data_IF_932185119311
#
_entry.id   IF_932185119311
#
_cell.length_a   1.000
_cell.length_b   1.000
_cell.length_c   1.000
_cell.angle_alpha   90.00
_cell.angle_beta   90.00
_cell.angle_gamma   90.00
#
_symmetry.space_group_name_H-M   'P 1'
#
loop_
_entity.id
_entity.type
_entity.pdbx_description
1 polymer ?
#
# COMPACT_ATOMS: atom_id res chain seq x y z
N UNK A 1 18.93 2.65 -22.01
CA UNK A 1 17.57 1.96 -21.96
C UNK A 1 17.32 2.50 -20.72
N UNK A 2 16.09 3.17 -20.10
CA UNK A 2 15.26 3.06 -19.03
C UNK A 2 14.63 1.83 -18.76
N UNK A 3 15.69 1.90 -17.03
CA UNK A 3 15.23 0.89 -16.25
C UNK A 3 14.33 1.62 -14.79
N UNK A 4 13.38 0.79 -14.28
CA UNK A 4 12.72 0.87 -13.33
C UNK A 4 13.23 0.18 -11.84
N UNK A 5 13.10 1.00 -11.09
CA UNK A 5 13.18 0.13 -9.80
C UNK A 5 11.87 0.91 -8.80
N UNK A 6 11.19 -0.65 -7.79
CA UNK A 6 9.82 -0.60 -6.73
C UNK A 6 10.63 -0.91 -6.01
N UNK A 7 10.38 -0.14 -4.72
CA UNK A 7 10.79 -0.77 -3.58
C UNK A 7 9.22 -0.33 -2.53
N UNK A 8 9.44 -1.58 -1.72
CA UNK A 8 8.35 -1.87 -0.55
C UNK A 8 8.96 -0.24 0.26
N UNK A 9 8.77 0.07 1.15
CA UNK A 9 8.69 1.23 2.06
C UNK A 9 9.23 0.83 3.10
N UNK A 10 8.65 -0.04 4.18
CA UNK A 10 8.84 -0.09 5.57
C UNK A 10 9.35 -1.35 5.67
N UNK A 11 10.85 -1.51 6.47
CA UNK A 11 11.69 -2.56 6.34
C UNK A 11 12.32 -2.48 5.20
N UNK A 12 12.13 -1.72 4.09
CA UNK A 12 12.99 -1.92 2.90
C UNK A 12 13.42 -0.80 2.59
N UNK A 13 12.96 0.00 2.36
CA UNK A 13 13.39 1.71 1.81
C UNK A 13 13.57 2.14 2.90
N UNK A 14 12.81 1.93 4.05
CA UNK A 14 13.19 2.86 5.53
C UNK A 14 13.53 1.53 6.22
N UNK A 15 14.72 1.70 6.66
CA UNK A 15 15.10 0.55 7.93
C UNK A 15 15.36 1.47 9.03
N UNK A 16 15.88 2.53 9.15
CA UNK A 16 15.99 3.69 9.60
C UNK A 16 16.94 4.98 9.22
N UNK A 17 16.93 5.94 9.98
CA UNK A 17 16.84 7.68 10.24
C UNK A 17 18.30 7.73 9.24
N UNK A 18 19.29 7.01 9.32
CA UNK A 18 20.31 6.80 8.54
C UNK A 18 20.56 6.48 6.80
N UNK A 19 19.83 5.07 7.00
CA UNK A 19 19.81 4.46 5.97
C UNK A 19 18.83 5.05 4.82
N UNK A 20 17.97 5.62 5.18
CA UNK A 20 17.20 6.01 4.43
C UNK A 20 17.91 7.41 3.86
N UNK A 21 18.47 8.22 4.25
CA UNK A 21 19.45 8.86 3.68
C UNK A 21 19.90 8.98 2.74
N UNK A 22 20.86 7.44 2.58
CA UNK A 22 21.95 6.84 1.74
C UNK A 22 20.98 6.34 0.59
N UNK A 23 20.01 6.04 0.52
CA UNK A 23 19.22 5.03 0.23
C UNK A 23 18.21 6.31 -1.00
N UNK A 24 18.30 7.39 -0.28
CA UNK A 24 17.59 8.75 -1.59
C UNK A 24 18.51 9.00 -2.21
N UNK A 25 20.27 9.25 -1.75
CA UNK A 25 21.27 9.56 -2.54
C UNK A 25 21.34 8.71 -3.41
N UNK A 26 21.42 7.48 -3.23
CA UNK A 26 20.99 6.32 -4.42
C UNK A 26 20.24 6.34 -5.32
N UNK A 27 19.04 6.65 -4.89
CA UNK A 27 17.82 7.10 -5.62
C UNK A 27 17.64 8.02 -6.77
N UNK A 28 18.50 9.37 -6.40
CA UNK A 28 18.49 10.33 -7.00
C UNK A 28 19.57 9.95 -7.97
N UNK A 29 20.75 9.95 -7.79
CA UNK A 29 21.95 9.11 -8.87
C UNK A 29 21.11 7.97 -9.71
N UNK A 30 20.51 7.37 -9.17
CA UNK A 30 19.78 6.52 -10.40
C UNK A 30 18.54 6.97 -11.50
N UNK A 31 17.70 8.01 -10.79
CA UNK A 31 17.01 8.75 -11.61
C UNK A 31 17.81 9.89 -12.66
N UNK A 32 19.09 10.67 -11.92
CA UNK A 32 19.69 11.14 -13.20
C UNK A 32 20.23 10.63 -14.04
N UNK A 33 20.32 9.18 -14.22
CA UNK A 33 20.50 8.52 -15.76
C UNK A 33 19.43 8.41 -15.93
N UNK A 34 18.05 8.91 -15.92
CA UNK A 34 17.00 8.56 -16.53
C UNK A 34 15.80 7.43 -16.30
N UNK A 35 16.36 6.66 -15.15
CA UNK A 35 15.82 5.82 -14.99
C UNK A 35 14.78 6.62 -14.00
N UNK A 36 13.52 5.20 -13.48
CA UNK A 36 12.48 5.50 -12.79
C UNK A 36 12.58 4.81 -11.25
N UNK A 37 11.90 5.31 -10.53
CA UNK A 37 11.85 5.03 -9.34
C UNK A 37 10.10 5.18 -8.27
N UNK A 38 9.62 4.35 -7.71
CA UNK A 38 8.50 3.99 -7.41
C UNK A 38 8.60 3.20 -6.00
N UNK A 39 7.64 3.77 -5.23
CA UNK A 39 7.52 3.43 -4.09
C UNK A 39 6.26 2.78 -3.82
N UNK A 40 6.00 1.42 -3.60
CA UNK A 40 4.89 0.56 -3.48
C UNK A 40 4.93 -0.14 -1.96
N UNK A 41 3.43 0.19 -1.33
CA UNK A 41 3.47 0.25 0.42
C UNK A 41 2.12 -0.16 0.55
N UNK A 42 1.82 -0.83 2.01
CA UNK A 42 0.97 -0.97 2.25
C UNK A 42 0.21 0.81 3.05
N UNK A 43 1.03 1.67 3.35
CA UNK A 43 0.56 3.14 3.95
C UNK A 43 -0.41 3.53 2.91
N UNK A 44 -1.27 4.12 3.40
CA UNK A 44 -2.16 5.41 2.87
C UNK A 44 -0.85 6.63 2.38
N UNK A 45 -2.12 7.55 1.19
CA UNK A 45 -1.40 8.56 1.09
C UNK A 45 -0.56 9.47 1.98
N UNK A 46 -1.37 10.02 3.00
CA UNK A 46 -1.40 10.85 4.62
C UNK A 46 -0.17 10.00 4.90
N UNK A 47 -0.36 8.88 5.27
CA UNK A 47 0.57 8.35 5.99
C UNK A 47 2.15 8.55 5.36
N UNK A 48 2.10 8.13 4.17
CA UNK A 48 3.04 8.06 3.08
C UNK A 48 3.81 9.48 2.87
N UNK A 49 3.10 10.48 2.81
CA UNK A 49 3.18 12.07 2.43
C UNK A 49 3.77 12.90 3.58
N UNK A 50 3.99 12.01 5.18
CA UNK A 50 4.68 13.18 5.64
C UNK A 50 5.78 12.33 5.88
N UNK A 51 6.03 11.29 5.82
CA UNK A 51 7.61 10.49 5.27
C UNK A 51 8.67 11.09 4.35
N UNK A 52 7.72 11.64 3.46
CA UNK A 52 8.40 12.03 1.90
C UNK A 52 8.51 13.49 2.10
N UNK A 53 7.80 13.90 2.67
CA UNK A 53 8.27 15.45 3.23
C UNK A 53 9.03 15.16 4.43
N UNK A 54 9.24 14.87 5.52
CA UNK A 54 10.25 14.26 6.46
C UNK A 54 11.70 14.17 5.72
N UNK A 55 11.86 13.53 4.51
CA UNK A 55 12.91 12.54 3.87
C UNK A 55 13.38 13.57 2.79
N UNK A 56 12.11 14.32 2.32
CA UNK A 56 12.13 14.81 1.02
C UNK A 56 12.34 13.88 -0.39
N UNK A 57 11.62 12.52 0.35
CA UNK A 57 12.13 11.27 -1.02
C UNK A 57 11.69 11.89 -2.26
N UNK A 58 12.41 11.61 -3.06
CA UNK A 58 12.16 11.09 -4.71
C UNK A 58 11.29 10.60 -5.01
N UNK A 59 10.44 10.32 -5.74
CA UNK A 59 9.74 9.35 -6.71
C UNK A 59 9.41 9.84 -7.95
N UNK A 60 8.76 8.61 -8.83
CA UNK A 60 8.09 9.08 -10.07
C UNK A 60 6.75 8.65 -9.99
N UNK A 61 6.28 7.62 -9.10
CA UNK A 61 5.14 6.93 -9.11
C UNK A 61 5.04 6.41 -7.65
N UNK A 62 3.61 6.18 -7.14
CA UNK A 62 3.31 5.98 -5.72
C UNK A 62 2.22 4.58 -5.87
N UNK A 63 2.55 3.50 -5.35
CA UNK A 63 1.51 2.68 -5.40
C UNK A 63 1.54 2.36 -3.45
N UNK A 64 -0.30 2.97 -3.16
CA UNK A 64 -0.35 2.83 -1.95
C UNK A 64 -1.61 2.32 -1.76
N UNK A 65 -1.89 2.03 -0.19
CA UNK A 65 -2.87 0.94 0.09
C UNK A 65 -2.86 -0.51 0.00
N UNK A 66 -1.50 -1.19 -0.26
CA UNK A 66 -1.44 -2.52 -1.00
C UNK A 66 -1.46 -2.69 -2.47
N UNK A 67 -1.43 -1.59 -2.97
CA UNK A 67 -1.52 -1.69 -4.67
C UNK A 67 -3.14 -1.52 -4.97
N UNK A 68 -4.66 -0.60 -3.92
CA UNK A 68 -5.44 -0.15 -3.86
C UNK A 68 -5.40 1.32 -4.46
N UNK A 69 -4.44 2.04 -4.84
CA UNK A 69 -4.26 3.29 -5.65
C UNK A 69 -2.43 3.64 -6.16
N UNK A 70 -2.85 4.04 -6.73
CA UNK A 70 -1.47 4.45 -8.21
C UNK A 70 -1.19 5.80 -8.51
N UNK A 71 -0.44 6.52 -7.99
CA UNK A 71 -0.31 7.83 -8.40
C UNK A 71 1.04 7.72 -9.16
N UNK A 72 0.59 9.10 -10.05
CA UNK A 72 1.94 10.18 -10.31
C UNK A 72 2.93 10.67 -9.38
N UNK A 73 3.71 11.05 -9.97
CA UNK A 73 4.80 12.12 -9.51
C UNK A 73 3.99 13.19 -8.97
N UNK A 74 3.20 14.03 -9.88
CA UNK A 74 2.09 14.94 -10.20
C UNK A 74 0.71 14.83 -9.34
N UNK A 75 0.15 13.81 -8.58
CA UNK A 75 -0.36 13.18 -7.98
C UNK A 75 -1.72 12.45 -8.24
N UNK A 76 -1.59 12.98 -10.12
CA UNK A 76 -2.69 12.28 -11.25
C UNK A 76 -3.30 11.01 -10.58
N UNK A 77 -4.01 10.55 -10.48
CA UNK A 77 -4.58 9.36 -10.17
C UNK A 77 -4.77 8.44 -11.85
N UNK A 78 -3.61 7.61 -11.45
CA UNK A 78 -4.05 6.85 -12.49
C UNK A 78 -4.48 5.09 -12.46
N UNK A 79 -5.05 5.09 -11.45
CA UNK A 79 -5.68 4.13 -10.80
C UNK A 79 -6.14 3.70 -9.65
N UNK A 80 -7.29 3.41 -9.52
CA UNK A 80 -7.96 3.42 -8.19
C UNK A 80 -8.76 2.23 -8.03
N UNK A 81 -8.44 0.95 -6.66
CA UNK A 81 -9.89 0.08 -6.74
C UNK A 81 -10.26 0.57 -5.41
N UNK A 82 -11.46 0.69 -5.34
CA UNK A 82 -12.30 0.83 -4.31
C UNK A 82 -12.89 -0.47 -3.94
N UNK A 83 -13.35 -0.14 -2.69
CA UNK A 83 -14.27 -1.61 -1.94
C UNK A 83 -16.24 -1.19 -2.53
N UNK A 84 -16.57 -1.95 -2.48
CA UNK A 84 -17.95 -1.85 -2.90
C UNK A 84 -18.45 -1.05 -1.80
N UNK A 85 -19.52 0.31 -1.41
CA UNK A 85 -20.28 0.80 -0.48
C UNK A 85 -20.82 -0.28 0.55
N UNK A 86 -21.52 -1.36 -0.34
CA UNK A 86 -22.73 -2.02 0.87
C UNK A 86 -21.66 -2.94 1.12
N UNK A 87 -20.46 -3.38 0.60
CA UNK A 87 -19.63 -4.52 0.96
C UNK A 87 -18.65 -3.70 2.47
N UNK A 88 -18.50 -2.22 2.25
CA UNK A 88 -17.98 -1.71 3.72
C UNK A 88 -18.61 -1.21 4.29
N UNK A 89 -20.11 -1.22 4.11
CA UNK A 89 -21.30 -0.88 5.22
C UNK A 89 -21.77 -1.83 6.03
N UNK A 90 -21.40 -3.34 5.04
CA UNK A 90 -21.60 -4.01 6.27
C UNK A 90 -19.73 -4.83 7.05
N UNK A 91 -19.10 -4.46 6.52
CA UNK A 91 -17.86 -4.65 7.20
C UNK A 91 -17.92 -3.48 8.52
N UNK A 92 -18.24 -2.54 8.29
CA UNK A 92 -18.60 -1.33 9.37
C UNK A 92 -19.63 -2.07 10.85
N UNK A 93 -20.80 -2.86 10.30
CA UNK A 93 -21.58 -3.16 10.79
C UNK A 93 -21.33 -4.38 11.75
N UNK A 94 -20.23 -5.29 11.34
CA UNK A 94 -19.94 -6.07 12.06
C UNK A 94 -18.11 -5.76 12.84
N UNK A 95 -18.24 -4.47 12.31
CA UNK A 95 -16.67 -3.88 13.38
C UNK A 95 -17.46 -3.39 14.70
N UNK A 96 -18.47 -2.48 14.13
CA UNK A 96 -19.33 -1.47 15.40
C UNK A 96 -19.81 -2.65 15.99
N UNK A 97 -20.41 -4.01 15.83
CA UNK A 97 -20.84 -4.87 17.22
C UNK A 97 -19.78 -5.72 17.57
N UNK A 98 -18.62 -5.87 17.38
CA UNK A 98 -17.67 -6.49 17.90
C UNK A 98 -16.30 -5.71 18.84
N UNK A 99 -16.87 -6.18 19.97
CA UNK A 99 -16.20 -5.57 21.25
C UNK A 99 -14.36 -5.57 21.36
N UNK A 100 -13.88 -6.36 20.50
CA UNK A 100 -12.59 -6.92 20.28
C UNK A 100 -11.95 -5.83 19.72
N UNK A 101 -12.52 -4.56 18.46
CA UNK A 101 -12.44 -4.05 17.32
C UNK A 101 -12.32 -3.04 18.49
N UNK A 102 -11.00 -1.93 18.66
CA UNK A 102 -11.39 -0.99 19.29
C UNK A 102 -11.42 0.59 18.57
N UNK A 103 -11.03 0.04 17.21
CA UNK A 103 -11.22 1.65 16.39
C UNK A 103 -11.20 1.33 14.87
N UNK A 104 -12.05 2.06 14.23
CA UNK A 104 -12.13 2.02 12.40
C UNK A 104 -11.94 2.93 12.19
N UNK A 105 -11.02 2.64 11.01
CA UNK A 105 -10.43 3.59 9.90
C UNK A 105 -10.76 3.88 8.41
N UNK A 106 -11.63 4.31 8.12
CA UNK A 106 -12.08 4.21 6.62
C UNK A 106 -11.05 5.36 5.58
N UNK A 107 -10.30 5.13 4.78
CA UNK A 107 -9.52 5.54 3.98
C UNK A 107 -9.92 6.03 2.34
N UNK A 108 -9.83 7.02 2.25
CA UNK A 108 -10.23 7.30 0.75
C UNK A 108 -9.03 7.82 -0.46
N UNK A 109 -9.03 8.11 -1.18
CA UNK A 109 -7.69 8.12 -2.17
C UNK A 109 -6.61 9.54 -1.26
N UNK A 110 -7.08 10.16 -0.52
CA UNK A 110 -6.35 11.41 0.13
C UNK A 110 -6.76 11.76 1.48
N UNK A 111 -7.68 11.11 1.99
CA UNK A 111 -7.97 11.54 3.51
C UNK A 111 -8.09 10.00 3.81
N UNK A 112 -7.79 10.18 5.27
CA UNK A 112 -7.64 9.09 6.33
C UNK A 112 -9.18 9.44 7.11
N UNK A 113 -9.56 8.51 8.36
CA UNK A 113 -10.67 8.94 8.85
C UNK A 113 -12.10 9.83 8.32
N UNK A 114 -12.11 8.91 6.95
CA UNK A 114 -13.58 9.38 6.35
C UNK A 114 -14.61 8.75 6.94
N UNK A 115 -15.69 9.66 6.55
CA UNK A 115 -16.97 8.84 7.15
C UNK A 115 -18.16 7.84 6.50
N UNK A 116 -17.51 8.93 5.33
CA UNK A 116 -18.60 8.47 4.06
C UNK A 116 -17.92 7.01 3.51
N UNK A 117 -18.79 6.02 3.50
CA UNK A 117 -18.65 4.37 2.91
C UNK A 117 -18.66 4.20 1.31
N UNK A 118 -18.65 5.62 0.83
CA UNK A 118 -18.66 5.61 -1.19
C UNK A 118 -16.95 6.11 -0.99
N UNK A 119 -16.53 4.94 -2.24
CA UNK A 119 -14.69 5.32 -2.40
C UNK A 119 -13.89 5.27 -1.59
N UNK A 120 -14.43 4.27 -0.45
CA UNK A 120 -13.19 3.68 0.00
C UNK A 120 -12.25 2.86 -0.45
N UNK A 121 -10.75 3.23 -0.33
CA UNK A 121 -9.64 2.02 -1.07
C UNK A 121 -9.27 1.40 0.24
N UNK A 122 -9.37 1.89 1.32
CA UNK A 122 -8.91 0.63 2.87
C UNK A 122 -9.55 0.80 3.41
N UNK A 123 -9.94 0.00 4.59
CA UNK A 123 -10.73 -0.56 5.47
C UNK A 123 -9.78 -0.77 6.40
N UNK A 124 -9.57 -0.11 7.92
CA UNK A 124 -8.39 -0.64 9.25
C UNK A 124 -9.25 -0.54 10.21
N UNK A 125 -9.02 -1.93 10.65
CA UNK A 125 -9.49 -2.51 11.82
C UNK A 125 -8.29 -2.62 13.04
N UNK A 126 -8.39 -1.76 14.01
CA UNK A 126 -7.49 -1.64 15.39
C UNK A 126 -7.84 -2.43 16.05
N UNK A 127 -7.09 -3.61 16.86
CA UNK A 127 -7.04 -4.26 18.19
C UNK A 127 -5.69 -4.15 18.57
N UNK A 128 -6.40 -4.36 20.31
CA UNK A 128 -4.89 -4.58 20.68
C UNK A 128 -4.29 -6.37 21.17
N UNK A 129 -5.16 -7.18 20.91
CA UNK A 129 -4.58 -8.66 20.77
C UNK A 129 -4.02 -9.31 19.33
N UNK A 130 -2.95 -10.16 19.07
CA UNK A 130 -2.86 -10.33 18.01
C UNK A 130 -3.68 -11.57 17.64
N UNK A 131 -4.23 -12.12 18.98
CA UNK A 131 -4.83 -13.79 18.60
C UNK A 131 -6.36 -12.93 18.20
N UNK A 132 -6.74 -12.18 18.49
CA UNK A 132 -8.04 -11.12 18.07
C UNK A 132 -7.88 -10.70 16.84
N UNK A 133 -7.18 -10.17 16.80
CA UNK A 133 -6.59 -9.42 15.18
C UNK A 133 -6.68 -10.94 13.78
N UNK A 134 -6.34 -12.04 14.72
CA UNK A 134 -5.85 -13.22 13.86
C UNK A 134 -7.68 -13.35 13.32
N UNK A 135 -8.44 -13.62 15.01
CA UNK A 135 -9.45 -14.27 14.25
C UNK A 135 -10.57 -13.31 13.59
N UNK A 136 -10.29 -11.97 13.95
CA UNK A 136 -11.40 -10.86 13.15
C UNK A 136 -11.07 -11.21 11.80
N UNK A 137 -9.70 -11.27 11.08
CA UNK A 137 -9.04 -11.47 9.52
C UNK A 137 -9.86 -12.69 9.54
N UNK A 138 -9.51 -14.20 10.11
CA UNK A 138 -10.43 -15.58 9.35
C UNK A 138 -11.73 -15.05 9.01
N UNK A 139 -12.31 -14.04 9.95
CA UNK A 139 -13.71 -13.92 9.57
C UNK A 139 -13.89 -13.45 8.58
N UNK A 140 -13.27 -12.07 8.26
CA UNK A 140 -13.04 -11.17 7.22
C UNK A 140 -12.86 -12.11 5.88
N UNK A 141 -12.13 -12.69 5.84
CA UNK A 141 -11.48 -13.64 4.99
C UNK A 141 -12.53 -14.87 4.20
N UNK A 142 -13.31 -15.42 5.33
CA UNK A 142 -14.81 -15.83 4.78
C UNK A 142 -15.53 -15.74 4.94
N UNK A 143 -16.00 -14.52 4.93
CA UNK A 143 -17.35 -13.75 4.83
C UNK A 143 -17.39 -12.96 4.10
N UNK A 144 -16.25 -12.55 3.21
CA UNK A 144 -15.98 -11.48 2.05
C UNK A 144 -15.41 -11.90 0.96
N UNK A 145 -15.53 -12.43 -0.04
CA UNK A 145 -14.89 -13.17 -1.33
C UNK A 145 -14.39 -11.71 -2.79
N UNK A 146 -14.70 -10.66 -2.40
CA UNK A 146 -14.13 -9.79 -2.70
C UNK A 146 -13.43 -8.45 -2.15
N UNK A 147 -12.62 -9.12 -1.46
CA UNK A 147 -11.67 -8.17 -1.10
C UNK A 147 -9.93 -9.05 -0.51
N UNK A 148 -9.33 -8.04 0.17
CA UNK A 148 -7.73 -8.73 0.37
C UNK A 148 -7.76 -8.35 2.01
N UNK A 149 -6.87 -9.05 2.79
CA UNK A 149 -7.40 -8.93 4.14
C UNK A 149 -5.37 -9.07 4.80
N UNK A 150 -4.67 -8.16 4.99
CA UNK A 150 -3.45 -8.17 5.95
C UNK A 150 -3.52 -7.83 6.98
N UNK A 151 -2.53 -8.56 8.10
CA UNK A 151 -2.60 -8.23 9.52
C UNK A 151 -1.24 -7.12 9.19
N UNK A 152 -1.12 -6.11 10.35
CA UNK A 152 0.07 -5.09 10.23
C UNK A 152 0.31 -4.71 11.28
N UNK A 153 1.19 -4.63 11.96
CA UNK A 153 1.44 -3.95 13.27
C UNK A 153 1.89 -2.81 13.33
N UNK A 154 1.08 -1.79 14.05
CA UNK A 154 1.07 -0.51 14.28
C UNK A 154 1.49 0.02 15.74
N UNK A 155 2.74 0.19 16.48
CA UNK A 155 2.67 0.64 17.56
C UNK A 155 2.47 -0.27 18.40
N UNK A 156 0.91 -0.08 19.53
CA UNK A 156 0.38 -0.81 20.55
C UNK A 156 -0.78 -1.26 19.61
N UNK A 157 -1.11 -1.20 18.57
CA UNK A 157 -2.01 -2.27 18.11
C UNK A 157 -1.77 -3.18 16.92
N UNK A 158 -2.73 -4.00 16.60
CA UNK A 158 -2.41 -4.93 15.30
C UNK A 158 -4.11 -4.65 14.52
N UNK A 159 -3.65 -4.43 13.07
CA UNK A 159 -4.40 -3.65 12.19
C UNK A 159 -4.37 -5.12 11.15
N UNK A 160 -6.11 -4.83 11.31
CA UNK A 160 -6.57 -6.04 9.83
C UNK A 160 -7.00 -4.68 8.94
N UNK A 161 -5.97 -4.71 8.05
CA UNK A 161 -6.00 -4.20 6.65
C UNK A 161 -6.90 -4.45 5.59
N UNK A 162 -7.95 -3.98 5.43
CA UNK A 162 -9.17 -4.59 4.13
C UNK A 162 -9.28 -3.91 3.31
N UNK A 163 -8.40 -4.27 1.93
CA UNK A 163 -9.07 -3.71 0.11
C UNK A 163 -9.49 -4.67 -0.58
N UNK A 164 -10.06 -4.15 -2.03
CA UNK A 164 -10.45 -4.82 -2.75
C UNK A 164 -9.83 -5.98 -3.02
N UNK A 165 -9.80 -7.21 -3.75
CA UNK A 165 -9.63 -8.05 -3.94
C UNK A 165 -8.55 -7.84 -5.57
N UNK A 166 -9.16 -6.77 -6.22
CA UNK A 166 -8.24 -6.05 -7.07
C UNK A 166 -6.90 -5.70 -6.83
N UNK A 167 -6.92 -5.62 -5.47
CA UNK A 167 -5.57 -4.24 -5.02
C UNK A 167 -4.51 -5.42 -5.22
N UNK A 168 -2.92 -5.12 -5.89
CA UNK A 168 -1.99 -5.55 -6.28
C UNK A 168 -1.17 -5.05 -6.23
N UNK A 169 0.53 -4.81 -5.68
CA UNK A 169 1.13 -3.93 -5.84
C UNK A 169 2.09 -4.50 -7.67
N UNK A 170 2.07 -5.96 -7.44
CA UNK A 170 2.22 -6.54 -9.02
C UNK A 170 1.92 -6.11 -10.23
N UNK A 171 0.29 -5.58 -10.32
CA UNK A 171 -0.95 -5.43 -11.13
C UNK A 171 -0.23 -3.61 -10.80
N UNK A 172 -0.46 -2.69 -10.29
CA UNK A 172 0.15 -1.46 -10.26
C UNK A 172 1.34 -1.74 -11.37
N UNK A 173 2.33 -2.40 -10.86
CA UNK A 173 3.62 -2.31 -12.01
C UNK A 173 3.15 -2.04 -13.15
N UNK A 174 2.68 -3.48 -14.01
CA UNK A 174 2.38 -3.62 -15.33
C UNK A 174 1.14 -1.92 -15.96
N UNK A 175 0.62 -1.35 -15.08
CA UNK A 175 0.30 0.18 -15.52
C UNK A 175 1.16 0.87 -15.54
N UNK A 176 1.71 1.12 -14.90
CA UNK A 176 3.55 2.17 -15.08
C UNK A 176 4.10 1.19 -16.06
N UNK A 177 4.58 0.12 -16.40
CA UNK A 177 5.12 -0.62 -17.42
C UNK A 177 4.60 -0.06 -19.19
N UNK A 178 2.87 -0.29 -19.14
CA UNK A 178 2.31 0.12 -20.29
C UNK A 178 2.60 1.80 -20.49
N UNK A 179 2.30 2.49 -19.41
CA UNK A 179 2.59 4.22 -19.76
C UNK A 179 3.75 4.39 -19.90
N UNK A 180 4.89 3.66 -19.72
CA UNK A 180 6.14 4.27 -19.70
C UNK A 180 6.60 3.41 -21.09
N UNK A 181 6.12 2.21 -21.68
CA UNK A 181 6.63 1.17 -22.65
C UNK A 181 8.41 0.94 -22.13
N UNK A 182 8.18 0.52 -20.87
CA UNK A 182 9.26 -0.50 -20.03
C UNK A 182 8.95 -1.71 -20.42
N UNK A 183 10.28 -2.78 -20.83
CA UNK A 183 9.99 -4.18 -21.08
C UNK A 183 10.47 -4.75 -19.79
N UNK A 184 9.51 -5.87 -19.31
CA UNK A 184 10.13 -6.14 -18.12
C UNK A 184 11.22 -7.04 -17.53
N UNK A 185 12.08 -6.74 -18.61
CA UNK A 185 13.76 -7.10 -18.36
C UNK A 185 14.09 -6.22 -17.66
N UNK A 186 13.53 -4.80 -17.89
CA UNK A 186 14.65 -3.65 -17.21
C UNK A 186 13.61 -3.11 -15.84
N UNK A 187 12.74 -4.36 -14.93
CA UNK A 187 12.06 -3.77 -13.93
C UNK A 187 12.50 -4.69 -12.53
N UNK A 188 13.22 -3.76 -11.50
CA UNK A 188 13.56 -4.63 -10.49
C UNK A 188 12.70 -3.84 -9.19
N UNK A 189 12.36 -4.93 -8.44
CA UNK A 189 11.63 -5.31 -7.38
C UNK A 189 12.81 -5.17 -6.28
N UNK A 190 11.80 -4.43 -4.89
CA UNK A 190 12.69 -5.23 -3.53
C UNK A 190 11.61 -4.34 -2.46
N UNK A 191 11.77 -5.84 -1.70
CA UNK A 191 10.57 -6.07 -0.84
C UNK A 191 10.88 -7.08 0.65
N UNK A 192 9.90 -6.77 1.85
CA UNK A 192 10.67 -7.64 2.38
C UNK A 192 8.62 -8.18 2.99
N UNK A 193 7.80 -7.88 2.94
CA UNK A 193 7.01 -8.56 3.25
C UNK A 193 6.01 -9.57 2.51
N UNK A 194 5.10 -9.71 2.94
CA UNK A 194 3.53 -10.69 2.08
C UNK A 194 3.20 -10.47 1.09
N UNK A 195 3.07 -8.87 1.16
CA UNK A 195 2.52 -8.06 -0.19
C UNK A 195 3.40 -7.65 -1.02
N UNK A 196 4.51 -7.94 -1.11
CA UNK A 196 6.12 -7.97 -1.82
C UNK A 196 6.09 -9.16 -2.75
N UNK A 197 5.55 -10.67 -2.24
CA UNK A 197 5.92 -11.52 -3.28
C UNK A 197 5.26 -11.73 -4.05
N UNK A 198 4.36 -11.02 -5.23
CA UNK A 198 4.19 -10.91 -6.08
C UNK A 198 4.71 -10.44 -7.11
N UNK A 199 5.65 -8.91 -6.46
CA UNK A 199 6.12 -8.15 -7.44
C UNK A 199 7.84 -8.82 -7.58
N UNK A 200 8.03 -9.26 -6.14
CA UNK A 200 9.52 -10.25 -6.55
C UNK A 200 9.46 -11.20 -7.69
N UNK A 201 8.31 -12.20 -7.30
CA UNK A 201 8.55 -13.08 -8.32
C UNK A 201 8.21 -12.68 -9.62
N UNK A 202 7.32 -11.65 -9.96
CA UNK A 202 6.89 -11.84 -11.37
C UNK A 202 7.51 -10.52 -12.12
N UNK A 203 8.48 -9.99 -11.43
CA UNK A 203 10.12 -9.27 -11.70
C UNK A 203 11.70 -9.50 -11.46
N UNK A 204 12.36 -8.67 -11.85
CA UNK A 204 14.07 -8.93 -11.53
C UNK A 204 14.14 -8.48 -9.73
N UNK A 205 13.35 -9.85 -8.89
CA UNK A 205 13.32 -9.41 -7.39
C UNK A 205 14.21 -10.24 -6.62
#
# INVERSE_FOLDING_TARGET
>A
MKKILISDYDGTFYQNDLDIKKNIDKVNEFRTLGNLFVLATGRSYVDLKQKIDKYEIPYDYLILNHGALLLSKDLEIIKVFTLDKELSDSILDYANNNKDIYDVVLINTFKKRVDDTSNVVKIMLKLYSYDKSFEVKNYIDESYTNIRSYLVRDEDYYLVEIVSSEASKSFMIEKILEKEKIVKKNVFTIGDGINDIDMIKNYNG
#
